data_IF_594468771470
#
_entry.id   IF_594468771470
#
_cell.length_a   1.000
_cell.length_b   1.000
_cell.length_c   1.000
_cell.angle_alpha   90.00
_cell.angle_beta   90.00
_cell.angle_gamma   90.00
#
_symmetry.space_group_name_H-M   'P 1'
#
loop_
_entity.id
_entity.type
_entity.pdbx_description
1 polymer ?
#
# COMPACT_ATOMS: atom_id res chain seq x y z
N UNK A 1 -12.83 23.36 -16.79
CA UNK A 1 -13.25 22.78 -15.23
C UNK A 1 -11.86 23.38 -14.77
N UNK A 2 -11.60 24.00 -13.79
CA UNK A 2 -10.24 24.30 -12.90
C UNK A 2 -8.99 23.09 -12.80
N UNK A 3 -8.23 23.09 -12.88
CA UNK A 3 -6.95 22.42 -12.80
C UNK A 3 -5.91 22.65 -11.64
N UNK A 4 -5.76 21.80 -10.73
CA UNK A 4 -5.03 22.40 -10.11
C UNK A 4 -3.41 22.11 -10.66
N UNK A 5 -2.61 22.46 -10.39
CA UNK A 5 -0.98 22.48 -11.12
C UNK A 5 -0.34 22.69 -9.70
N UNK A 6 0.87 22.20 -9.71
CA UNK A 6 2.18 22.69 -9.50
C UNK A 6 3.90 21.67 -9.42
N UNK A 7 4.39 22.45 -8.81
CA UNK A 7 5.94 21.83 -9.42
C UNK A 7 5.82 20.54 -9.01
N UNK A 8 6.73 19.58 -9.76
CA UNK A 8 7.28 18.54 -9.73
C UNK A 8 5.67 17.45 -10.02
N UNK A 9 4.52 17.46 -10.45
CA UNK A 9 3.42 16.83 -10.40
C UNK A 9 3.40 15.94 -11.20
N UNK A 10 3.96 16.26 -12.46
CA UNK A 10 3.99 14.76 -13.50
C UNK A 10 5.24 14.12 -13.14
N UNK A 11 6.41 14.49 -12.49
CA UNK A 11 7.24 13.23 -12.00
C UNK A 11 6.52 12.73 -10.27
N UNK A 12 5.71 13.32 -9.75
CA UNK A 12 5.04 12.24 -8.71
C UNK A 12 4.25 11.58 -9.09
N UNK A 13 3.19 11.70 -10.06
CA UNK A 13 2.63 11.00 -11.13
C UNK A 13 3.05 9.82 -11.44
N UNK A 14 4.75 10.19 -12.65
CA UNK A 14 5.10 8.70 -12.76
C UNK A 14 5.57 7.92 -12.21
N UNK A 15 6.16 8.51 -10.81
CA UNK A 15 6.84 7.96 -10.45
C UNK A 15 5.87 6.84 -9.41
N UNK A 16 4.91 6.95 -9.25
CA UNK A 16 3.77 5.95 -8.62
C UNK A 16 3.80 4.85 -9.40
N UNK A 17 3.72 5.27 -10.95
CA UNK A 17 3.28 4.05 -11.62
C UNK A 17 4.42 3.02 -11.99
N UNK A 18 5.75 3.31 -12.05
CA UNK A 18 7.13 3.01 -11.81
C UNK A 18 7.46 1.94 -10.89
N UNK A 19 6.62 2.25 -9.67
CA UNK A 19 7.25 1.53 -8.23
C UNK A 19 6.71 -0.16 -8.39
N UNK A 20 7.56 -0.91 -8.19
CA UNK A 20 7.60 -2.05 -8.15
C UNK A 20 6.71 -2.99 -7.78
N UNK A 21 6.16 -3.78 -8.14
CA UNK A 21 5.37 -4.82 -6.91
C UNK A 21 6.86 -5.34 -6.33
N UNK A 22 5.88 -5.89 -5.08
CA UNK A 22 7.22 -6.52 -4.11
C UNK A 22 6.17 -7.47 -3.18
N UNK A 23 6.37 -8.39 -2.42
CA UNK A 23 6.07 -9.79 -2.09
C UNK A 23 5.72 -9.70 -0.80
N UNK A 24 4.72 -9.82 0.02
CA UNK A 24 4.77 -9.62 1.45
C UNK A 24 5.38 -10.92 2.15
N UNK A 25 6.45 -10.76 2.54
CA UNK A 25 6.45 -11.70 3.73
C UNK A 25 6.87 -11.87 5.23
N UNK A 26 6.11 -13.42 5.51
CA UNK A 26 5.22 -13.05 6.91
C UNK A 26 7.01 -13.19 7.54
N UNK A 27 7.11 -12.88 9.08
CA UNK A 27 7.85 -12.46 9.72
C UNK A 27 7.72 -12.98 10.83
N UNK A 28 6.15 -12.73 11.82
CA UNK A 28 5.72 -12.79 13.04
C UNK A 28 4.54 -12.82 12.73
N UNK A 29 3.72 -13.35 14.11
CA UNK A 29 2.32 -13.20 14.30
C UNK A 29 2.62 -12.83 15.96
N UNK A 30 1.18 -11.81 15.84
CA UNK A 30 1.58 -11.42 17.58
C UNK A 30 -0.20 -11.70 17.96
N UNK A 31 -0.20 -11.78 19.68
CA UNK A 31 -1.98 -12.16 20.07
C UNK A 31 -2.29 -13.29 19.95
N UNK A 32 -3.33 -13.73 20.01
CA UNK A 32 -4.34 -14.53 20.11
C UNK A 32 -4.22 -15.68 18.19
N UNK A 33 -4.14 -16.77 18.57
CA UNK A 33 -3.43 -17.29 17.43
C UNK A 33 -4.60 -17.66 16.74
N UNK A 34 -5.95 -17.39 17.45
CA UNK A 34 -7.14 -17.13 16.43
C UNK A 34 -7.49 -16.17 15.68
N UNK A 35 -7.21 -14.91 16.16
CA UNK A 35 -7.35 -13.88 15.80
C UNK A 35 -6.19 -12.91 14.87
N UNK A 36 -5.37 -13.68 15.17
CA UNK A 36 -3.51 -13.38 14.33
C UNK A 36 -3.80 -13.08 13.32
N UNK A 37 -4.58 -13.72 11.95
CA UNK A 37 -5.19 -13.44 10.88
C UNK A 37 -5.56 -12.09 10.16
N UNK A 38 -6.42 -11.85 11.35
CA UNK A 38 -7.24 -10.98 10.98
C UNK A 38 -7.11 -9.24 11.05
N UNK A 39 -5.75 -9.31 11.30
CA UNK A 39 -4.76 -7.78 11.30
C UNK A 39 -3.53 -7.85 10.85
N UNK A 40 -3.09 -6.82 9.83
CA UNK A 40 -1.64 -6.73 9.33
C UNK A 40 -1.05 -5.35 9.84
N UNK A 41 0.35 -5.92 9.90
CA UNK A 41 0.89 -5.13 10.29
C UNK A 41 2.29 -5.33 9.26
N UNK A 42 2.57 -4.02 8.25
CA UNK A 42 3.49 -4.45 7.25
C UNK A 42 4.36 -3.13 7.67
N UNK A 43 5.96 -3.59 7.66
CA UNK A 43 7.27 -2.75 7.72
C UNK A 43 8.04 -2.40 6.27
N UNK A 44 8.02 -1.59 6.08
CA UNK A 44 8.90 -1.04 5.03
C UNK A 44 7.74 0.23 4.20
N UNK A 45 8.60 0.70 3.25
CA UNK A 45 7.91 2.00 2.69
C UNK A 45 6.49 2.02 2.11
N UNK A 46 5.97 3.02 2.30
CA UNK A 46 4.36 2.80 2.48
C UNK A 46 4.34 2.78 1.03
N UNK A 47 4.79 3.45 -0.10
CA UNK A 47 4.39 2.94 -1.63
C UNK A 47 4.42 2.08 -1.60
N UNK A 48 5.16 1.05 -1.49
CA UNK A 48 5.56 0.10 -1.89
C UNK A 48 4.60 -1.02 -1.12
N UNK A 49 4.43 -0.44 0.32
CA UNK A 49 3.43 -1.79 0.60
C UNK A 49 2.34 -1.48 0.15
N UNK A 50 1.76 -0.50 -0.32
CA UNK A 50 0.35 -0.08 -0.89
C UNK A 50 0.03 -0.47 -2.12
N UNK A 51 1.51 -0.78 -2.90
CA UNK A 51 1.70 -1.88 -4.26
C UNK A 51 1.58 -2.94 -4.13
N UNK A 52 2.30 -3.92 -3.19
CA UNK A 52 2.14 -5.12 -2.79
C UNK A 52 -0.09 -5.56 -2.36
N UNK A 53 -0.68 -4.32 -1.63
CA UNK A 53 -1.63 -4.85 -1.32
C UNK A 53 -2.84 -4.77 -2.19
N UNK A 54 -2.54 -4.31 -3.44
CA UNK A 54 -3.32 -3.80 -4.81
C UNK A 54 -4.26 -5.27 -5.15
N UNK A 55 -3.39 -6.17 -5.64
CA UNK A 55 -3.92 -7.39 -5.67
C UNK A 55 -5.18 -7.80 -5.42
N UNK A 56 -4.98 -7.84 -3.36
CA UNK A 56 -5.82 -8.71 -2.80
C UNK A 56 -7.19 -7.27 -2.08
N UNK A 57 -6.58 -6.12 -2.44
CA UNK A 57 -7.41 -5.47 -1.15
C UNK A 57 -7.59 -4.26 -2.45
N UNK A 58 -7.96 -3.94 -3.64
CA UNK A 58 -8.62 -2.96 -4.23
C UNK A 58 -9.93 -3.07 -4.04
N UNK A 59 -10.48 -1.79 -3.49
CA UNK A 59 -11.65 -1.53 -3.45
C UNK A 59 -12.45 -2.59 -2.14
N UNK A 60 -11.70 -2.80 -1.24
CA UNK A 60 -11.61 -3.27 0.01
C UNK A 60 -12.16 -2.15 1.35
N UNK A 61 -11.18 -1.52 0.93
CA UNK A 61 -11.14 -0.73 2.28
C UNK A 61 -12.29 0.50 2.44
N UNK A 62 -12.60 0.21 4.06
CA UNK A 62 -13.93 0.78 4.30
C UNK A 62 -13.62 2.20 4.41
N UNK A 63 -12.24 2.40 5.05
CA UNK A 63 -11.59 4.15 5.63
C UNK A 63 -10.35 3.48 5.47
N UNK A 64 -9.62 5.21 4.75
CA UNK A 64 -8.25 5.25 4.91
C UNK A 64 -7.50 6.58 6.20
#
# INVERSE_FOLDING_TARGET
MPFLDWVNKNQAVQTSENVPYHLLQHQKSYGDANFANSNLIIQGDNLQALKALLPFYTAKFKCV
#
